data_IF_179023821243
#
_entry.id   IF_179023821243
#
_cell.length_a   1.000
_cell.length_b   1.000
_cell.length_c   1.000
_cell.angle_alpha   90.00
_cell.angle_beta   90.00
_cell.angle_gamma   90.00
#
_symmetry.space_group_name_H-M   'P 1'
#
loop_
_entity.id
_entity.type
_entity.pdbx_description
1 polymer ?
#
# COMPACT_ATOMS: atom_id res chain seq x y z
N UNK A 1 32.38 -48.90 -43.43
CA UNK A 1 33.62 -48.45 -44.83
C UNK A 1 33.62 -47.28 -43.73
N UNK A 2 34.50 -46.45 -43.50
CA UNK A 2 35.54 -46.91 -42.99
C UNK A 2 36.59 -46.09 -41.95
N UNK A 3 36.98 -46.58 -40.48
CA UNK A 3 37.94 -46.42 -40.43
C UNK A 3 39.11 -45.14 -40.75
N UNK A 4 39.43 -44.47 -39.89
CA UNK A 4 40.84 -44.52 -38.59
C UNK A 4 41.11 -42.62 -38.32
N UNK A 5 41.65 -42.24 -37.62
CA UNK A 5 43.00 -43.38 -36.40
C UNK A 5 43.02 -42.23 -35.46
N UNK A 6 43.64 -42.54 -34.03
CA UNK A 6 43.75 -41.44 -32.93
C UNK A 6 45.29 -40.91 -33.45
N UNK A 7 45.87 -39.81 -32.87
CA UNK A 7 47.12 -39.84 -32.82
C UNK A 7 46.95 -38.75 -31.07
N UNK A 8 47.86 -39.27 -30.21
CA UNK A 8 48.21 -38.76 -29.29
C UNK A 8 49.60 -38.25 -29.06
N UNK A 9 49.91 -36.85 -29.36
CA UNK A 9 50.88 -36.24 -28.29
C UNK A 9 51.39 -35.39 -27.43
N UNK A 10 51.67 -35.62 -26.68
CA UNK A 10 52.41 -34.91 -25.35
C UNK A 10 52.75 -34.00 -25.22
N UNK A 11 52.64 -33.44 -23.85
CA UNK A 11 53.32 -32.55 -23.03
C UNK A 11 54.13 -31.91 -23.39
N UNK A 12 53.80 -30.37 -22.83
CA UNK A 12 54.91 -29.35 -22.42
C UNK A 12 54.56 -28.81 -20.74
N UNK A 13 54.91 -29.01 -20.08
CA UNK A 13 55.35 -27.97 -18.78
C UNK A 13 55.72 -26.60 -18.88
N UNK A 14 54.78 -25.98 -18.43
CA UNK A 14 55.90 -23.91 -18.55
C UNK A 14 54.88 -23.14 -17.29
N UNK A 15 55.62 -22.39 -16.51
CA UNK A 15 55.65 -22.18 -15.16
C UNK A 15 54.13 -21.02 -15.20
N UNK A 16 54.38 -20.96 -13.22
CA UNK A 16 53.55 -20.35 -12.80
C UNK A 16 53.71 -19.39 -12.84
N UNK A 17 53.16 -18.05 -13.68
CA UNK A 17 53.16 -16.42 -13.16
C UNK A 17 52.37 -16.22 -12.43
N UNK A 18 52.52 -15.46 -11.05
CA UNK A 18 51.75 -15.14 -9.98
C UNK A 18 52.13 -13.72 -10.77
N UNK A 19 50.25 -13.70 -10.99
CA UNK A 19 49.99 -11.94 -11.55
C UNK A 19 49.39 -11.36 -10.21
N UNK A 20 50.04 -10.47 -9.43
CA UNK A 20 48.95 -9.68 -8.67
C UNK A 20 48.30 -9.16 -9.60
N UNK A 21 46.89 -9.50 -9.06
CA UNK A 21 45.51 -8.25 -9.26
C UNK A 21 45.58 -7.14 -8.45
N UNK A 22 46.14 -6.45 -9.27
CA UNK A 22 45.80 -4.88 -8.51
C UNK A 22 44.18 -4.43 -8.82
N UNK A 23 43.57 -4.42 -7.84
CA UNK A 23 42.33 -3.97 -7.68
C UNK A 23 41.78 -2.27 -8.13
N UNK A 24 41.57 -2.53 -9.11
CA UNK A 24 40.78 -1.14 -9.76
C UNK A 24 40.20 -0.75 -8.89
N UNK A 25 39.67 -0.45 -8.22
CA UNK A 25 38.24 -0.03 -8.25
C UNK A 25 37.63 1.05 -9.19
N UNK A 26 36.45 0.03 -9.71
CA UNK A 26 36.12 0.72 -11.27
C UNK A 26 35.10 1.82 -10.29
N UNK A 27 34.25 2.80 -10.01
CA UNK A 27 33.53 3.23 -9.95
C UNK A 27 32.50 3.41 -10.69
N UNK A 28 31.48 2.31 -10.50
CA UNK A 28 30.10 2.39 -10.84
C UNK A 28 29.72 3.73 -11.63
N UNK A 29 29.84 4.18 -13.26
CA UNK A 29 29.32 5.33 -13.35
C UNK A 29 28.06 5.09 -13.15
N UNK A 30 27.65 6.02 -12.27
CA UNK A 30 26.08 5.96 -11.86
C UNK A 30 25.44 6.72 -13.83
N UNK A 31 24.95 5.68 -14.16
CA UNK A 31 23.38 5.65 -14.92
C UNK A 31 22.68 6.57 -14.58
N UNK A 32 22.22 8.23 -14.25
CA UNK A 32 21.32 8.85 -14.06
C UNK A 32 20.28 9.08 -14.72
N UNK A 33 19.40 7.86 -14.35
CA UNK A 33 18.03 8.18 -14.94
C UNK A 33 17.40 9.31 -13.87
N UNK A 34 16.61 10.07 -14.30
CA UNK A 34 16.32 11.47 -13.84
C UNK A 34 14.93 11.05 -12.61
N UNK A 35 14.73 10.20 -12.07
CA UNK A 35 13.93 9.30 -10.96
C UNK A 35 14.53 8.86 -9.98
N UNK A 36 15.69 8.44 -9.69
CA UNK A 36 16.18 8.10 -8.38
C UNK A 36 16.57 8.77 -7.40
N UNK A 37 16.02 8.08 -6.07
CA UNK A 37 16.23 8.44 -4.87
C UNK A 37 16.85 8.59 -4.66
N UNK A 38 17.44 9.93 -3.66
CA UNK A 38 19.00 10.00 -3.14
C UNK A 38 19.10 8.63 -2.00
N UNK A 39 20.50 8.02 -2.41
CA UNK A 39 20.70 6.85 -1.64
C UNK A 39 21.56 7.32 -0.86
N UNK A 40 21.71 7.17 1.08
CA UNK A 40 22.87 7.29 1.84
C UNK A 40 22.84 6.40 3.17
N UNK A 41 24.08 6.71 3.61
CA UNK A 41 24.29 5.66 4.46
C UNK A 41 23.61 6.09 5.91
N UNK A 42 22.94 5.13 6.55
CA UNK A 42 21.82 5.62 7.79
C UNK A 42 22.89 6.76 8.99
N UNK A 43 24.13 6.43 9.38
CA UNK A 43 24.91 7.49 9.72
C UNK A 43 25.18 8.90 9.64
N UNK A 44 24.93 8.46 7.83
CA UNK A 44 24.87 10.36 7.63
C UNK A 44 23.57 11.13 7.98
N UNK A 45 22.29 10.39 8.67
CA UNK A 45 20.97 10.97 8.91
C UNK A 45 20.76 10.68 10.10
N UNK A 46 21.76 10.59 10.96
CA UNK A 46 21.82 9.99 12.23
C UNK A 46 20.60 9.06 12.43
N UNK A 47 21.50 7.93 11.79
CA UNK A 47 20.49 6.54 12.32
C UNK A 47 21.68 5.31 12.57
N UNK A 48 21.58 4.56 13.57
CA UNK A 48 22.34 3.14 13.77
C UNK A 48 22.57 2.17 12.86
N UNK A 49 23.19 2.36 11.80
CA UNK A 49 23.28 1.13 11.41
C UNK A 49 23.16 -0.55 11.88
N UNK A 50 23.56 -0.83 12.93
CA UNK A 50 23.31 -1.93 13.97
C UNK A 50 22.03 -1.99 14.42
N UNK A 51 21.40 -1.26 14.74
CA UNK A 51 19.98 -1.19 15.06
C UNK A 51 18.70 -1.59 13.74
N UNK A 52 18.98 -1.10 12.55
CA UNK A 52 18.59 -1.32 11.22
C UNK A 52 18.99 -2.60 10.95
N UNK A 53 20.10 -2.98 10.93
CA UNK A 53 20.86 -4.78 10.64
C UNK A 53 19.99 -5.53 11.84
N UNK A 54 19.72 -5.32 12.90
CA UNK A 54 19.13 -5.95 13.93
C UNK A 54 17.14 -6.24 14.12
N UNK A 55 16.82 -5.40 13.18
CA UNK A 55 15.58 -5.03 12.58
C UNK A 55 15.34 -6.02 10.98
N UNK A 56 16.48 -5.76 10.35
CA UNK A 56 16.58 -7.17 9.42
C UNK A 56 17.03 -8.43 9.42
N UNK A 57 17.75 -8.74 10.34
CA UNK A 57 17.89 -10.05 10.90
C UNK A 57 16.81 -10.33 11.82
N UNK A 58 15.67 -10.19 12.46
CA UNK A 58 14.70 -10.21 13.26
C UNK A 58 13.27 -11.02 11.59
N UNK A 59 13.00 -9.82 10.74
CA UNK A 59 12.64 -9.88 9.64
C UNK A 59 12.84 -11.42 9.05
N UNK A 60 14.52 -11.53 8.55
CA UNK A 60 14.66 -12.52 7.75
C UNK A 60 14.55 -13.97 8.75
N UNK A 61 14.41 -14.03 10.50
CA UNK A 61 14.30 -14.79 10.75
C UNK A 61 13.25 -15.30 10.83
N UNK A 62 12.40 -14.92 10.48
CA UNK A 62 10.90 -14.61 10.48
C UNK A 62 10.31 -14.33 11.76
N UNK A 63 10.48 -13.49 12.53
CA UNK A 63 9.88 -12.82 13.84
C UNK A 63 8.38 -11.83 13.52
N UNK A 64 8.55 -11.39 12.74
CA UNK A 64 7.38 -10.67 11.66
C UNK A 64 6.57 -11.36 11.12
N UNK A 65 7.24 -13.02 10.75
CA UNK A 65 6.48 -13.35 9.51
C UNK A 65 6.99 -13.66 8.23
N UNK A 66 5.82 -13.18 6.95
CA UNK A 66 6.60 -13.40 5.61
C UNK A 66 6.48 -11.38 5.30
N UNK A 67 7.57 -11.32 5.53
CA UNK A 67 8.00 -10.10 5.26
C UNK A 67 8.68 -9.90 3.64
N UNK A 68 8.03 -9.30 3.07
CA UNK A 68 8.59 -9.01 1.55
C UNK A 68 9.89 -8.09 1.33
N UNK A 69 9.34 -6.56 1.69
CA UNK A 69 10.35 -5.56 1.33
C UNK A 69 10.47 -4.69 3.00
N UNK A 70 11.63 -4.50 3.46
CA UNK A 70 11.93 -3.52 4.38
C UNK A 70 12.84 -2.07 3.63
N UNK A 71 11.81 -1.15 3.67
CA UNK A 71 12.73 0.24 3.39
C UNK A 71 12.48 0.71 4.74
N UNK A 72 14.03 1.86 4.25
CA UNK A 72 13.51 3.34 5.40
C UNK A 72 14.27 4.25 4.93
N UNK A 73 13.52 4.86 5.34
CA UNK A 73 14.02 6.98 4.54
C UNK A 73 14.13 7.95 5.31
N UNK A 74 15.19 8.40 5.86
CA UNK A 74 15.01 9.94 6.57
C UNK A 74 15.71 11.02 5.88
N UNK A 75 15.08 12.33 6.33
CA UNK A 75 15.47 13.39 5.75
C UNK A 75 15.88 13.15 4.24
N UNK A 76 14.81 12.42 3.41
CA UNK A 76 14.71 12.84 2.37
C UNK A 76 15.37 11.80 1.37
N UNK A 77 16.29 10.97 2.35
CA UNK A 77 17.06 10.23 1.38
C UNK A 77 16.93 8.63 1.57
N UNK A 78 16.57 7.60 1.07
CA UNK A 78 16.50 6.15 0.95
C UNK A 78 17.91 5.90 1.96
N UNK A 79 17.93 5.50 3.17
CA UNK A 79 18.77 4.97 3.55
C UNK A 79 19.35 3.48 4.24
N UNK A 80 18.30 2.96 3.63
CA UNK A 80 18.20 1.33 3.93
C UNK A 80 17.08 0.47 3.17
N UNK A 81 17.47 -0.72 2.25
CA UNK A 81 16.42 -1.22 1.47
C UNK A 81 16.83 -2.71 1.46
N UNK A 82 15.95 -3.14 1.74
CA UNK A 82 15.78 -4.70 1.64
C UNK A 82 14.72 -5.43 0.93
N UNK A 83 14.72 -6.86 0.56
CA UNK A 83 13.98 -7.53 -0.05
C UNK A 83 14.11 -8.73 0.21
N UNK A 84 13.00 -9.71 0.28
CA UNK A 84 12.93 -11.01 0.88
C UNK A 84 12.25 -12.07 0.17
N UNK A 85 12.58 -13.33 -0.36
CA UNK A 85 11.98 -14.26 -1.12
C UNK A 85 11.43 -14.97 -0.28
N UNK A 86 10.02 -15.46 -0.39
CA UNK A 86 9.50 -16.42 0.23
C UNK A 86 8.31 -17.41 -1.28
N UNK A 87 8.49 -18.40 -0.75
CA UNK A 87 7.85 -19.81 -1.83
C UNK A 87 6.11 -19.63 -1.26
N UNK A 88 5.70 -18.29 -1.49
CA UNK A 88 4.27 -18.73 -0.90
C UNK A 88 3.05 -19.86 -1.78
N UNK A 89 3.37 -20.60 -2.36
CA UNK A 89 2.82 -22.10 -3.24
C UNK A 89 3.29 -22.73 -2.42
N UNK A 90 4.55 -22.83 -1.47
CA UNK A 90 4.57 -23.92 -0.82
C UNK A 90 4.49 -23.63 0.28
N UNK A 91 4.44 -22.47 1.08
CA UNK A 91 4.11 -21.87 2.75
C UNK A 91 1.90 -22.10 2.95
N UNK A 92 1.77 -21.55 2.00
CA UNK A 92 0.20 -21.82 1.77
C UNK A 92 -0.33 -22.92 0.98
N UNK A 93 0.07 -23.84 0.57
CA UNK A 93 0.04 -25.24 -0.43
C UNK A 93 -1.00 -25.79 0.59
N UNK A 94 -1.58 -26.07 1.91
CA UNK A 94 -2.69 -26.90 2.65
C UNK A 94 -3.62 -25.72 2.40
N UNK A 95 -3.60 -25.08 2.85
CA UNK A 95 -4.61 -23.63 3.21
C UNK A 95 -5.23 -23.55 1.82
N UNK A 96 -4.50 -23.12 0.62
CA UNK A 96 -5.22 -23.22 -0.92
C UNK A 96 -5.88 -24.26 -1.67
N UNK A 97 -5.36 -25.53 -0.64
CA UNK A 97 -6.21 -26.64 -1.34
C UNK A 97 -7.53 -27.13 -0.36
N UNK A 98 -7.64 -25.86 0.52
CA UNK A 98 -8.76 -26.36 1.49
C UNK A 98 -9.89 -25.36 1.11
N UNK A 99 -10.96 -25.42 0.73
CA UNK A 99 -12.11 -24.65 0.98
C UNK A 99 -12.08 -23.76 2.28
N UNK A 100 -11.95 -22.47 1.98
CA UNK A 100 -12.05 -21.17 3.26
C UNK A 100 -12.50 -19.90 3.19
N UNK A 101 -12.05 -19.14 3.91
CA UNK A 101 -12.67 -17.99 4.43
C UNK A 101 -11.71 -16.52 2.82
N UNK A 102 -11.07 -17.65 2.61
CA UNK A 102 -9.74 -16.32 1.78
C UNK A 102 -9.35 -16.92 -0.20
N UNK A 103 -10.55 -17.41 -0.22
CA UNK A 103 -11.08 -17.67 -1.75
C UNK A 103 -12.64 -17.02 -1.64
N UNK A 104 -12.63 -15.67 -1.97
CA UNK A 104 -13.99 -14.76 -2.02
C UNK A 104 -15.08 -14.53 -3.31
N UNK A 105 -14.26 -14.57 -4.20
CA UNK A 105 -14.94 -15.04 -5.60
C UNK A 105 -14.29 -16.02 -6.46
N UNK A 106 -13.85 -15.65 -7.78
CA UNK A 106 -13.93 -16.64 -8.94
C UNK A 106 -12.16 -17.44 -8.12
N UNK A 107 -12.08 -18.40 -8.38
CA UNK A 107 -10.86 -18.85 -7.72
C UNK A 107 -9.45 -18.54 -8.74
N UNK A 108 -9.48 -18.46 -9.94
CA UNK A 108 -8.31 -17.72 -10.67
C UNK A 108 -8.38 -16.44 -10.94
N UNK A 109 -9.04 -15.67 -9.89
CA UNK A 109 -9.39 -13.86 -10.12
C UNK A 109 -8.79 -13.47 -8.59
N UNK A 110 -8.41 -12.16 -8.70
CA UNK A 110 -7.70 -11.38 -7.46
C UNK A 110 -8.15 -11.71 -6.00
N UNK A 111 -9.21 -11.85 -5.81
CA UNK A 111 -9.94 -12.02 -4.84
C UNK A 111 -10.16 -14.07 -4.36
N UNK A 112 -8.69 -14.29 -4.79
CA UNK A 112 -8.19 -15.86 -4.32
C UNK A 112 -6.42 -15.34 -3.66
N UNK A 113 -6.78 -15.28 -2.37
CA UNK A 113 -5.75 -14.63 -1.96
C UNK A 113 -4.45 -15.48 -1.73
N UNK A 114 -4.65 -16.80 -2.04
CA UNK A 114 -3.43 -17.75 -2.14
C UNK A 114 -2.88 -17.65 -3.86
N UNK A 115 -3.82 -17.50 -4.79
CA UNK A 115 -3.45 -17.13 -6.07
C UNK A 115 -1.99 -16.40 -6.68
N UNK A 116 -0.96 -17.26 -6.89
CA UNK A 116 0.13 -16.87 -7.04
C UNK A 116 0.98 -16.63 -8.05
N UNK A 117 -0.49 -15.96 -8.98
CA UNK A 117 -0.44 -15.12 -10.25
C UNK A 117 -1.08 -13.63 -9.83
N UNK A 118 -1.59 -13.63 -8.98
CA UNK A 118 -2.05 -12.40 -8.17
C UNK A 118 -0.97 -11.48 -7.20
N UNK A 119 -0.64 -12.67 -6.21
CA UNK A 119 -0.83 -12.49 -4.88
C UNK A 119 0.48 -13.48 -4.28
N UNK A 120 1.75 -12.46 -3.55
CA UNK A 120 1.75 -11.26 -3.20
C UNK A 120 2.18 -10.55 -4.75
N UNK A 121 2.61 -10.80 -5.40
CA UNK A 121 3.19 -10.29 -6.64
C UNK A 121 2.64 -10.42 -7.92
N UNK A 122 1.85 -9.54 -8.62
CA UNK A 122 1.47 -9.20 -9.84
C UNK A 122 2.46 -9.83 -11.33
N UNK A 123 1.74 -11.13 -11.30
CA UNK A 123 2.27 -12.16 -12.75
C UNK A 123 3.81 -12.12 -12.35
N UNK A 124 4.25 -12.39 -11.42
CA UNK A 124 5.47 -12.70 -10.92
C UNK A 124 6.86 -11.35 -11.27
N UNK A 125 6.34 -10.24 -11.28
CA UNK A 125 6.78 -8.62 -11.69
C UNK A 125 7.55 -8.83 -9.83
N UNK A 126 7.94 -7.45 -9.74
CA UNK A 126 8.33 -6.46 -8.57
C UNK A 126 7.25 -5.90 -8.57
N UNK A 127 6.10 -5.84 -9.16
CA UNK A 127 4.31 -5.32 -8.20
C UNK A 127 3.90 -5.96 -7.07
N UNK A 128 3.97 -5.30 -5.80
CA UNK A 128 3.56 -6.22 -5.19
C UNK A 128 1.98 -5.51 -4.57
N UNK A 129 0.88 -6.52 -4.29
CA UNK A 129 -0.43 -6.45 -4.13
C UNK A 129 -0.21 -4.77 -2.86
N UNK A 130 -0.80 -3.45 -2.92
CA UNK A 130 -1.21 -2.86 -2.31
C UNK A 130 -2.48 -3.06 -1.07
N UNK A 131 -3.10 -3.86 -1.64
CA UNK A 131 -4.60 -3.97 -0.48
C UNK A 131 -5.31 -3.12 -0.71
N UNK A 132 -5.60 -2.79 0.79
CA UNK A 132 -6.56 -1.49 1.44
C UNK A 132 -5.49 -0.15 1.15
N UNK A 133 -4.21 -0.03 1.03
CA UNK A 133 -3.53 0.93 1.32
C UNK A 133 -3.78 2.04 -0.29
N UNK A 134 -4.57 0.87 -1.23
CA UNK A 134 -4.92 1.44 -2.43
C UNK A 134 -5.53 3.36 -2.38
N UNK A 135 -6.46 2.93 -1.36
CA UNK A 135 -7.10 3.80 -0.81
C UNK A 135 -6.55 5.28 -0.12
N UNK A 136 -5.43 4.77 0.69
CA UNK A 136 -4.10 5.96 0.60
C UNK A 136 -4.25 6.83 -0.79
N UNK A 137 -3.77 6.24 -1.68
CA UNK A 137 -3.08 6.70 -3.46
C UNK A 137 -4.93 7.11 -3.45
N UNK A 138 -5.84 6.80 -3.47
CA UNK A 138 -7.55 7.40 -3.83
C UNK A 138 -7.58 8.88 -2.72
N UNK A 139 -7.07 8.74 -1.40
CA UNK A 139 -7.00 10.06 -0.87
C UNK A 139 -6.08 10.89 -1.55
N UNK A 140 -4.92 10.95 -2.17
CA UNK A 140 -4.03 11.55 -2.63
C UNK A 140 -4.56 12.23 -3.77
N UNK A 141 -5.39 11.43 -4.97
CA UNK A 141 -6.05 11.66 -5.98
C UNK A 141 -7.20 12.54 -5.74
N UNK A 142 -7.66 12.73 -4.79
CA UNK A 142 -9.49 13.33 -4.55
C UNK A 142 -8.23 14.69 -4.24
N UNK A 143 -7.39 14.68 -3.44
CA UNK A 143 -6.93 16.09 -2.89
C UNK A 143 -6.22 16.93 -3.89
N UNK A 144 -5.30 16.13 -5.53
CA UNK A 144 -5.48 16.63 -6.22
C UNK A 144 -6.14 17.18 -6.88
N UNK A 145 -7.50 16.75 -7.01
CA UNK A 145 -8.66 16.98 -8.04
C UNK A 145 -9.33 18.30 -7.45
N UNK A 146 -9.79 17.88 -5.96
CA UNK A 146 -10.23 19.32 -5.19
C UNK A 146 -9.69 20.36 -5.32
N UNK A 147 -8.16 20.75 -5.49
CA UNK A 147 -7.20 21.80 -5.37
C UNK A 147 -7.18 22.26 -6.71
N UNK A 148 -7.13 21.48 -8.20
CA UNK A 148 -7.12 22.04 -9.50
C UNK A 148 -9.07 22.76 -9.63
N UNK A 149 -9.96 22.28 -9.11
CA UNK A 149 -11.24 22.88 -8.99
C UNK A 149 -11.71 21.56 -9.74
N UNK A 150 -11.64 20.39 -9.96
CA UNK A 150 -11.93 19.25 -10.85
C UNK A 150 -12.60 18.24 -10.14
N UNK A 151 -12.88 18.37 -8.88
CA UNK A 151 -13.48 17.52 -8.19
C UNK A 151 -13.97 18.12 -7.12
N UNK A 152 -15.81 18.06 -6.65
CA UNK A 152 -17.02 18.32 -5.91
C UNK A 152 -15.78 18.41 -4.59
N UNK A 153 -17.06 19.91 -3.79
CA UNK A 153 -16.77 20.11 -2.58
C UNK A 153 -16.83 18.82 -1.50
N UNK A 154 -16.29 18.55 -0.65
CA UNK A 154 -16.50 17.38 0.46
C UNK A 154 -17.68 17.66 0.78
N UNK A 155 -18.61 18.39 0.86
CA UNK A 155 -20.10 18.52 1.81
C UNK A 155 -21.05 18.21 0.67
N UNK A 156 -20.66 17.71 -0.63
CA UNK A 156 -21.46 17.87 -1.62
C UNK A 156 -22.47 16.11 -1.04
N UNK A 157 -23.48 16.53 -0.97
CA UNK A 157 -24.32 14.77 -1.15
C UNK A 157 -23.90 13.81 -1.99
N UNK A 158 -24.17 12.88 -2.08
CA UNK A 158 -23.11 11.77 -2.51
C UNK A 158 -24.50 10.98 -3.60
N UNK A 159 -25.57 11.67 -3.56
CA UNK A 159 -26.63 10.74 -4.37
C UNK A 159 -26.77 11.76 -5.39
N UNK A 160 -26.49 13.53 -5.22
CA UNK A 160 -25.91 13.72 -6.37
C UNK A 160 -25.69 13.51 -7.33
N UNK A 161 -24.85 12.47 -7.26
CA UNK A 161 -24.12 11.45 -8.73
C UNK A 161 -24.78 10.37 -8.84
N UNK A 162 -25.62 10.49 -8.48
CA UNK A 162 -26.67 8.93 -9.07
C UNK A 162 -28.10 8.93 -9.47
N UNK A 163 -29.06 7.72 -10.25
CA UNK A 163 -30.09 8.48 -10.29
C UNK A 163 -30.96 7.52 -8.92
N UNK A 164 -31.17 8.65 -8.37
CA UNK A 164 -31.88 7.93 -6.60
C UNK A 164 -33.17 7.04 -7.27
N UNK A 165 -33.76 7.14 -8.26
CA UNK A 165 -35.04 6.17 -8.68
C UNK A 165 -34.46 4.92 -8.92
N UNK A 166 -33.36 4.22 -8.93
CA UNK A 166 -32.14 3.45 -9.06
C UNK A 166 -31.75 2.50 -7.88
N UNK A 167 -31.64 3.11 -6.44
CA UNK A 167 -31.01 3.08 -5.36
C UNK A 167 -31.66 2.50 -4.38
N UNK A 168 -31.74 1.55 -3.76
CA UNK A 168 -32.84 1.02 -2.69
C UNK A 168 -31.69 1.70 -1.50
N UNK A 169 -33.34 1.29 -0.70
CA UNK A 169 -33.53 2.09 0.99
C UNK A 169 -32.71 3.30 0.77
N UNK A 170 -33.47 4.41 0.20
CA UNK A 170 -33.31 5.63 0.43
C UNK A 170 -34.13 6.04 0.89
N UNK A 171 -33.54 6.73 2.53
CA UNK A 171 -34.35 7.17 3.11
C UNK A 171 -33.70 8.91 3.29
N UNK A 172 -33.99 9.73 4.40
CA UNK A 172 -33.53 11.12 4.80
C UNK A 172 -31.85 10.81 4.82
N UNK A 173 -31.35 9.95 5.43
CA UNK A 173 -29.81 10.18 6.13
C UNK A 173 -29.07 9.56 5.00
N UNK A 174 -29.61 8.71 3.89
CA UNK A 174 -29.04 8.18 3.02
C UNK A 174 -28.76 9.37 2.03
N UNK A 175 -29.77 10.70 2.31
CA UNK A 175 -29.37 11.88 1.10
C UNK A 175 -28.68 12.77 1.94
N UNK A 176 -28.07 12.37 3.00
CA UNK A 176 -27.03 13.08 3.93
C UNK A 176 -25.89 12.96 3.87
N UNK A 177 -25.47 11.88 2.89
CA UNK A 177 -24.34 11.30 2.92
C UNK A 177 -23.35 12.27 2.23
N UNK A 178 -22.33 12.59 2.44
CA UNK A 178 -21.43 13.75 2.07
C UNK A 178 -20.05 12.98 1.13
N UNK A 179 -19.35 13.24 0.57
CA UNK A 179 -18.17 12.64 0.18
C UNK A 179 -17.26 12.65 1.06
N UNK A 180 -17.10 13.62 2.17
CA UNK A 180 -16.42 13.50 3.44
C UNK A 180 -16.46 12.43 4.07
N UNK A 181 -17.46 11.94 4.58
CA UNK A 181 -18.06 10.88 4.84
C UNK A 181 -17.71 9.73 4.40
N UNK A 182 -17.73 9.62 2.89
CA UNK A 182 -17.10 8.40 2.21
C UNK A 182 -15.68 8.38 2.65
N UNK A 183 -14.42 9.50 2.64
CA UNK A 183 -13.18 9.54 2.92
C UNK A 183 -13.23 9.08 4.55
N UNK A 184 -13.89 9.50 4.99
CA UNK A 184 -13.53 9.01 6.71
C UNK A 184 -13.94 7.64 7.37
N UNK A 185 -14.50 7.10 6.36
CA UNK A 185 -14.86 5.46 6.98
C UNK A 185 -16.77 5.95 7.61
N UNK A 186 -17.43 7.37 7.58
CA UNK A 186 -18.51 7.27 8.27
C UNK A 186 -20.22 7.76 7.88
N UNK A 187 -19.80 7.27 6.70
CA UNK A 187 -21.21 6.87 5.49
C UNK A 187 -22.65 6.74 6.57
N UNK A 188 -22.60 5.55 7.38
CA UNK A 188 -23.35 5.38 8.10
C UNK A 188 -24.43 3.88 7.70
N UNK A 189 -24.07 3.49 6.34
CA UNK A 189 -24.22 2.45 5.65
C UNK A 189 -23.95 1.20 6.49
N UNK A 190 -24.85 0.24 6.39
CA UNK A 190 -25.31 -1.16 6.77
C UNK A 190 -23.91 -1.92 6.34
N UNK A 191 -22.92 -1.98 6.77
CA UNK A 191 -21.69 -2.34 6.49
C UNK A 191 -20.83 -3.04 7.81
N UNK A 192 -20.70 -4.77 7.24
CA UNK A 192 -19.67 -5.11 8.53
C UNK A 192 -18.33 -6.10 7.56
N UNK A 193 -17.41 -5.89 7.33
CA UNK A 193 -16.41 -6.57 6.53
C UNK A 193 -14.84 -7.17 7.71
N UNK A 194 -15.21 -7.28 9.16
CA UNK A 194 -14.56 -7.53 10.24
C UNK A 194 -15.09 -9.15 10.34
N UNK A 195 -15.93 -9.73 9.83
CA UNK A 195 -16.18 -10.76 9.96
C UNK A 195 -15.24 -12.01 8.64
N UNK A 196 -15.24 -12.86 9.17
CA UNK A 196 -14.61 -14.20 8.13
C UNK A 196 -15.05 -13.66 6.56
N UNK A 197 -14.76 -13.82 5.44
CA UNK A 197 -14.56 -13.87 4.28
C UNK A 197 -15.48 -14.66 3.94
N UNK A 198 -15.84 -16.01 4.37
CA UNK A 198 -17.01 -16.85 4.24
C UNK A 198 -18.29 -16.91 4.80
N UNK A 199 -17.75 -15.58 5.97
CA UNK A 199 -19.44 -15.43 6.06
C UNK A 199 -20.64 -14.82 5.41
N UNK A 200 -21.84 -15.56 5.66
CA UNK A 200 -22.64 -14.28 4.60
C UNK A 200 -22.68 -13.00 4.90
N UNK A 201 -22.74 -12.81 6.09
CA UNK A 201 -23.17 -11.54 6.21
C UNK A 201 -21.95 -10.86 6.34
N UNK A 202 -20.76 -11.13 6.02
CA UNK A 202 -19.84 -10.04 5.77
C UNK A 202 -20.02 -9.65 4.17
N UNK A 203 -19.99 -7.79 4.30
CA UNK A 203 -20.23 -7.10 3.12
C UNK A 203 -19.50 -7.10 2.29
N UNK A 204 -18.28 -6.97 2.46
CA UNK A 204 -17.17 -7.20 1.28
C UNK A 204 -17.20 -8.23 0.70
N UNK A 205 -17.18 -9.81 1.58
CA UNK A 205 -17.22 -10.61 0.30
C UNK A 205 -18.88 -11.16 -0.47
N UNK A 206 -19.90 -10.76 0.29
CA UNK A 206 -21.05 -10.45 -0.57
C UNK A 206 -20.76 -9.58 -1.73
N UNK A 207 -20.50 -7.92 -1.28
CA UNK A 207 -20.07 -7.39 -2.85
C UNK A 207 -19.06 -7.30 -3.79
N UNK A 208 -18.24 -8.57 -3.09
CA UNK A 208 -17.15 -9.28 -4.42
C UNK A 208 -17.85 -9.82 -5.35
N UNK A 209 -18.92 -10.68 -5.08
CA UNK A 209 -20.18 -11.35 -6.13
C UNK A 209 -21.17 -10.72 -6.50
N UNK A 210 -21.05 -9.66 -6.48
CA UNK A 210 -21.98 -8.79 -7.14
C UNK A 210 -21.50 -8.15 -8.65
N UNK A 211 -22.07 -7.99 -9.21
CA UNK A 211 -22.01 -7.73 -10.48
C UNK A 211 -21.37 -5.86 -10.44
N UNK A 212 -22.35 -5.11 -9.74
CA UNK A 212 -21.92 -3.82 -9.60
C UNK A 212 -21.71 -3.60 -8.50
N UNK A 213 -20.25 -3.27 -7.61
CA UNK A 213 -20.08 -3.00 -6.39
C UNK A 213 -20.44 -1.92 -6.12
N UNK A 214 -20.37 -0.79 -7.03
CA UNK A 214 -20.98 0.64 -6.79
C UNK A 214 -22.46 0.42 -5.89
N UNK A 215 -22.89 0.00 -7.04
CA UNK A 215 -24.80 -0.32 -6.81
C UNK A 215 -24.87 -1.17 -5.70
N UNK A 216 -24.68 -2.14 -5.35
CA UNK A 216 -24.34 -3.27 -4.41
C UNK A 216 -23.88 -1.96 -2.94
N UNK A 217 -23.28 -1.17 -3.04
CA UNK A 217 -23.13 -0.65 -1.09
C UNK A 217 -24.00 0.58 -1.49
N UNK A 218 -24.04 0.91 -2.58
CA UNK A 218 -25.18 2.35 -2.13
C UNK A 218 -26.85 1.69 -1.96
N UNK A 219 -26.92 0.51 -2.52
CA UNK A 219 -27.90 -0.18 -1.91
C UNK A 219 -28.30 -0.45 -1.00
N UNK A 220 -27.34 -0.73 0.17
CA UNK A 220 -27.32 -1.19 1.59
C UNK A 220 -28.35 -0.12 2.32
N UNK A 221 -28.80 -0.57 3.55
CA UNK A 221 -29.57 0.22 4.38
C UNK A 221 -28.93 1.05 5.34
N UNK A 222 -28.99 2.02 5.72
CA UNK A 222 -28.63 2.77 6.53
C UNK A 222 -28.88 2.09 8.54
N UNK A 223 -27.38 2.40 8.86
CA UNK A 223 -27.42 1.66 10.31
C UNK A 223 -27.09 2.68 11.20
N UNK A 224 -26.48 4.10 10.83
CA UNK A 224 -26.21 4.95 11.86
C UNK A 224 -26.72 6.56 10.66
N UNK A 225 -26.72 7.36 11.79
CA UNK A 225 -26.58 9.07 10.97
C UNK A 225 -25.09 9.29 10.34
N UNK A 226 -24.97 9.41 9.43
CA UNK A 226 -23.72 10.26 8.20
C UNK A 226 -22.82 11.04 9.17
N UNK A 227 -21.49 10.70 9.55
CA UNK A 227 -20.49 11.22 10.08
C UNK A 227 -20.66 11.30 11.55
N UNK A 228 -21.32 10.15 11.99
CA UNK A 228 -21.42 10.03 13.77
C UNK A 228 -20.67 8.75 13.94
N UNK A 229 -20.52 8.04 13.01
CA UNK A 229 -19.75 6.61 13.91
C UNK A 229 -18.66 5.98 12.51
N UNK A 230 -18.05 5.92 12.96
CA UNK A 230 -16.17 5.10 12.34
C UNK A 230 -16.87 4.00 12.05
N UNK A 231 -17.04 3.30 10.64
CA UNK A 231 -16.82 2.23 10.21
C UNK A 231 -16.64 1.07 9.06
N UNK A 232 -15.45 0.91 9.19
CA UNK A 232 -14.50 0.55 8.10
C UNK A 232 -15.21 0.26 6.59
N UNK A 233 -15.30 0.88 5.66
CA UNK A 233 -16.10 0.53 4.81
C UNK A 233 -15.73 0.78 2.87
N UNK A 234 -15.26 -0.79 2.71
CA UNK A 234 -14.40 -0.87 1.37
C UNK A 234 -15.40 -0.27 0.31
N UNK A 235 -16.38 -0.67 0.51
CA UNK A 235 -17.24 -0.07 -0.65
C UNK A 235 -17.86 1.61 -0.87
N UNK A 236 -17.30 2.11 0.27
CA UNK A 236 -17.50 3.53 0.18
C UNK A 236 -16.14 3.90 -0.28
N UNK A 237 -14.91 3.52 -0.43
CA UNK A 237 -13.81 4.23 -1.39
C UNK A 237 -14.31 3.80 -3.10
N UNK A 238 -14.98 2.93 -3.51
CA UNK A 238 -15.82 2.13 -4.74
C UNK A 238 -16.67 3.39 -5.49
N UNK A 239 -17.57 3.47 -4.41
CA UNK A 239 -18.65 4.75 -4.58
C UNK A 239 -17.60 6.18 -4.98
N UNK A 240 -16.58 6.81 -4.43
CA UNK A 240 -15.71 7.58 -4.33
C UNK A 240 -15.20 7.62 -5.46
N UNK A 241 -14.53 6.07 -6.13
CA UNK A 241 -13.83 5.99 -6.99
C UNK A 241 -14.78 6.70 -8.51
N UNK A 242 -16.03 6.34 -8.24
CA UNK A 242 -17.08 6.57 -9.89
C UNK A 242 -17.32 7.57 -9.44
N UNK A 243 -17.71 8.58 -8.55
CA UNK A 243 -17.41 9.99 -8.28
C UNK A 243 -17.05 10.43 -9.06
N UNK A 244 -15.40 10.48 -8.71
CA UNK A 244 -14.19 10.66 -9.10
C UNK A 244 -13.91 10.66 -10.61
N UNK A 245 -14.77 9.65 -10.97
CA UNK A 245 -14.67 9.55 -12.77
C UNK A 245 -16.09 10.81 -13.30
N UNK A 246 -16.85 10.75 -12.72
CA UNK A 246 -17.96 11.85 -13.12
C UNK A 246 -17.80 12.54 -13.30
N UNK A 247 -17.09 13.55 -12.16
CA UNK A 247 -16.64 14.89 -11.76
C UNK A 247 -15.29 15.11 -12.66
N UNK A 248 -14.66 14.51 -12.62
CA UNK A 248 -13.50 14.82 -13.70
C UNK A 248 -13.24 14.40 -14.99
N UNK A 249 -14.17 13.44 -15.29
CA UNK A 249 -14.22 13.01 -16.95
C UNK A 249 -13.48 11.97 -16.94
N UNK A 250 -12.49 11.89 -16.47
CA UNK A 250 -11.52 11.08 -16.39
C UNK A 250 -10.89 9.78 -15.63
N UNK A 251 -10.76 8.50 -15.88
CA UNK A 251 -10.65 7.23 -14.89
C UNK A 251 -9.64 7.24 -13.96
N UNK A 252 -9.65 7.14 -12.97
CA UNK A 252 -9.36 7.98 -11.93
C UNK A 252 -7.08 7.00 -11.64
N UNK A 253 -7.27 5.91 -12.55
CA UNK A 253 -6.16 5.24 -12.94
C UNK A 253 -5.03 6.10 -14.06
N UNK A 254 -5.78 6.74 -14.90
CA UNK A 254 -5.49 7.67 -16.03
C UNK A 254 -5.13 8.69 -14.98
N UNK A 255 -5.72 9.63 -14.31
CA UNK A 255 -5.94 10.58 -13.68
C UNK A 255 -4.59 10.44 -12.62
N UNK A 256 -4.22 9.32 -12.08
CA UNK A 256 -2.97 8.74 -11.26
C UNK A 256 -1.76 9.19 -11.76
N UNK A 257 -2.02 7.86 -13.41
CA UNK A 257 -0.78 8.53 -13.87
C UNK A 257 0.16 9.83 -14.18
N UNK A 258 -1.25 10.72 -15.02
CA UNK A 258 -0.50 12.13 -15.06
C UNK A 258 -0.27 12.95 -13.75
N UNK A 259 -0.89 12.33 -12.86
CA UNK A 259 -0.99 14.12 -11.59
C UNK A 259 -0.04 13.27 -10.57
N UNK A 260 0.11 12.22 -10.26
CA UNK A 260 1.02 11.76 -9.16
C UNK A 260 1.88 10.47 -10.00
N UNK A 261 1.73 9.26 -10.65
CA UNK A 261 2.79 8.57 -10.74
C UNK A 261 4.13 9.14 -11.41
N UNK A 262 3.79 9.34 -12.38
CA UNK A 262 4.41 10.33 -13.40
C UNK A 262 5.68 11.60 -12.28
N UNK A 263 4.56 12.42 -12.02
CA UNK A 263 5.72 13.45 -11.25
C UNK A 263 6.57 12.54 -9.92
N UNK A 264 5.86 11.65 -9.55
CA UNK A 264 6.99 10.17 -8.92
C UNK A 264 7.74 9.56 -9.41
N UNK A 265 8.05 9.55 -10.77
CA UNK A 265 8.82 8.58 -11.73
C UNK A 265 7.77 7.25 -11.24
N UNK A 266 6.94 6.85 -11.17
CA UNK A 266 6.51 5.38 -11.08
C UNK A 266 5.60 4.86 -12.15
N UNK A 267 6.78 4.44 -13.21
CA UNK A 267 6.74 3.95 -14.31
C UNK A 267 6.27 2.65 -14.70
N UNK A 268 6.14 1.86 -13.91
CA UNK A 268 5.35 0.27 -13.55
C UNK A 268 4.68 -0.11 -12.42
N UNK A 269 3.12 -0.30 -13.01
CA UNK A 269 2.10 -0.29 -12.28
C UNK A 269 1.07 -1.16 -12.69
N UNK A 270 0.35 -1.74 -11.98
CA UNK A 270 -1.18 -2.34 -12.26
C UNK A 270 -2.22 -1.78 -11.78
N UNK A 271 -3.14 -1.66 -11.91
CA UNK A 271 -4.77 -1.55 -10.99
C UNK A 271 -6.01 -2.20 -11.74
N UNK A 272 -6.30 -2.94 -10.96
CA UNK A 272 -7.44 -3.88 -11.03
C UNK A 272 -8.32 -2.88 -11.33
N UNK A 273 -9.75 -3.75 -11.71
CA UNK A 273 -11.08 -3.70 -12.46
C UNK A 273 -11.81 -4.35 -11.64
N UNK A 274 -13.06 -3.67 -11.20
CA UNK A 274 -14.10 -4.50 -10.89
C UNK A 274 -15.37 -5.09 -11.87
N UNK A 275 -15.82 -5.81 -11.55
CA UNK A 275 -16.62 -6.95 -12.77
C UNK A 275 -17.35 -5.35 -13.79
N UNK A 276 -18.02 -4.52 -13.57
CA UNK A 276 -18.12 -3.71 -14.00
C UNK A 276 -17.36 -2.95 -14.77
N UNK A 277 -15.97 -2.77 -14.83
CA UNK A 277 -15.35 -2.56 -15.75
C UNK A 277 -13.94 -1.10 -14.80
N UNK A 278 -15.01 -0.90 -13.69
CA UNK A 278 -14.31 0.63 -13.02
C UNK A 278 -13.13 0.19 -12.40
N UNK A 279 -11.67 1.15 -12.43
CA UNK A 279 -10.65 1.14 -11.32
C UNK A 279 -11.06 0.61 -10.13
N UNK A 280 -10.71 -0.36 -9.40
CA UNK A 280 -10.71 -0.89 -7.99
C UNK A 280 -9.80 0.03 -7.22
N UNK A 281 -10.79 0.55 -6.81
CA UNK A 281 -10.15 1.89 -5.70
C UNK A 281 -10.07 1.07 -4.16
N UNK A 282 -10.37 0.27 -4.07
CA UNK A 282 -10.78 -0.12 -2.69
C UNK A 282 -9.10 -0.84 -2.17
N UNK A 283 -8.57 -1.95 -3.18
CA UNK A 283 -7.65 -2.39 -2.39
C UNK A 283 -6.89 -3.00 -4.37
N UNK A 284 -7.18 -2.78 -5.08
CA UNK A 284 -6.70 -3.23 -6.53
C UNK A 284 -5.59 -2.26 -7.05
N UNK A 285 -4.66 -1.70 -6.48
CA UNK A 285 -3.37 -1.43 -6.76
C UNK A 285 -2.42 -2.68 -6.16
N UNK A 286 -1.45 -2.35 -7.32
CA UNK A 286 -0.06 -3.00 -7.58
C UNK A 286 1.31 -2.30 -7.93
N UNK A 287 2.21 -1.55 -6.94
CA UNK A 287 3.15 -1.03 -7.02
C UNK A 287 4.57 -1.53 -6.01
N UNK A 288 5.59 -1.14 -6.78
CA UNK A 288 6.91 -2.10 -5.94
C UNK A 288 6.54 -1.32 -4.65
N UNK A 289 7.61 -1.52 -3.35
CA UNK A 289 7.88 -1.09 -2.20
C UNK A 289 8.42 -0.03 -2.44
N UNK A 290 9.32 0.51 -3.15
CA UNK A 290 9.80 1.75 -2.96
C UNK A 290 9.01 2.85 -4.09
N UNK A 291 8.17 1.93 -5.39
CA UNK A 291 7.30 3.29 -5.22
C UNK A 291 6.00 3.56 -4.04
N UNK A 292 6.28 2.30 -3.46
CA UNK A 292 5.24 2.53 -2.01
C UNK A 292 5.73 3.84 -1.08
N UNK A 293 6.76 3.38 -1.26
CA UNK A 293 7.93 4.45 -0.30
C UNK A 293 7.69 5.99 -0.82
N UNK A 294 8.10 6.25 -2.10
CA UNK A 294 7.77 7.43 -2.59
C UNK A 294 6.65 8.33 -2.23
N UNK A 295 5.37 7.73 -2.23
CA UNK A 295 4.26 8.02 -1.98
C UNK A 295 4.17 8.62 -0.55
N UNK A 296 4.77 7.48 0.50
CA UNK A 296 4.78 8.18 1.64
C UNK A 296 5.92 9.78 1.92
N UNK A 297 6.54 9.07 1.78
CA UNK A 297 7.87 10.20 1.56
C UNK A 297 7.04 12.00 0.56
N UNK A 298 6.38 11.85 -0.07
CA UNK A 298 5.76 12.80 -0.41
C UNK A 298 4.86 13.58 0.44
N UNK A 299 3.86 12.45 1.20
CA UNK A 299 3.34 12.79 2.63
C UNK A 299 3.62 13.36 3.28
N UNK A 300 5.09 12.58 3.94
CA UNK A 300 6.51 13.50 4.96
C UNK A 300 6.56 14.60 4.53
N UNK A 301 6.40 14.96 3.13
CA UNK A 301 7.18 16.22 2.69
C UNK A 301 6.35 17.20 2.30
N UNK A 302 5.18 17.29 3.12
CA UNK A 302 3.64 18.00 2.62
C UNK A 302 3.11 18.46 1.38
N UNK A 303 3.25 17.23 0.71
CA UNK A 303 3.03 16.94 -0.71
C UNK A 303 4.03 17.33 -1.90
N UNK A 304 5.09 17.93 -1.07
CA UNK A 304 6.42 18.10 -2.18
C UNK A 304 7.32 16.74 -2.89
N UNK A 305 7.60 17.11 -3.85
CA UNK A 305 8.49 15.74 -4.08
C UNK A 305 8.93 16.71 -5.56
N UNK A 306 10.98 16.79 -4.75
CA UNK A 306 11.91 17.28 -5.17
C UNK A 306 11.28 18.82 -4.99
N UNK A 307 11.19 19.54 -5.97
CA UNK A 307 11.03 21.31 -6.55
C UNK A 307 9.23 21.40 -6.53
N UNK A 308 8.52 20.43 -6.49
CA UNK A 308 7.01 20.51 -7.30
C UNK A 308 5.76 20.47 -6.19
N UNK A 309 5.23 20.71 -5.86
CA UNK A 309 4.09 20.73 -5.12
C UNK A 309 3.04 19.22 -5.91
N UNK A 310 3.05 18.48 -5.74
CA UNK A 310 2.19 16.75 -6.27
C UNK A 310 0.73 17.17 -6.12
N UNK A 311 0.95 17.00 -4.21
CA UNK A 311 -0.30 17.21 -3.42
C UNK A 311 -0.36 18.48 -2.70
N UNK A 312 -1.27 18.83 -2.43
CA UNK A 312 -1.42 20.14 -1.72
C UNK A 312 -1.29 20.27 0.14
N UNK A 313 0.00 21.08 0.35
CA UNK A 313 0.07 21.12 1.60
C UNK A 313 -1.22 21.07 2.58
N UNK A 314 -1.88 21.68 2.57
CA UNK A 314 -3.52 21.73 3.27
C UNK A 314 -4.12 20.33 3.01
N UNK A 315 -4.33 19.84 2.01
CA UNK A 315 -4.67 18.27 1.73
C UNK A 315 -4.37 16.83 2.40
N UNK A 316 -2.59 17.55 2.65
CA UNK A 316 -1.65 16.40 3.52
C UNK A 316 -2.01 16.30 4.93
N UNK A 317 -2.10 17.56 5.53
CA UNK A 317 -2.59 17.81 6.64
C UNK A 317 -3.99 17.74 6.92
N UNK A 318 -4.93 18.02 6.10
CA UNK A 318 -5.97 17.44 6.35
C UNK A 318 -6.50 16.31 6.29
N UNK A 319 -6.23 15.70 5.27
CA UNK A 319 -5.98 14.38 5.32
C UNK A 319 -5.72 12.81 6.37
N UNK A 320 -4.28 13.82 6.57
CA UNK A 320 -3.95 12.87 7.83
C UNK A 320 -4.12 13.32 9.55
N UNK A 321 -5.30 14.32 9.29
CA UNK A 321 -5.86 14.68 10.84
C UNK A 321 -6.32 13.90 11.38
N UNK A 322 -6.40 13.36 12.78
CA UNK A 322 -7.18 12.20 13.04
C UNK A 322 -9.28 12.78 13.47
N UNK A 323 -9.91 12.20 13.21
CA UNK A 323 -11.07 12.52 12.87
C UNK A 323 -11.95 11.62 14.31
N UNK A 324 -11.61 10.39 13.70
CA UNK A 324 -12.54 9.13 14.39
C UNK A 324 -11.51 8.38 15.10
N UNK A 325 -11.65 8.31 15.95
CA UNK A 325 -11.37 6.94 16.87
C UNK A 325 -11.91 5.79 16.13
N UNK A 326 -10.51 4.55 15.87
CA UNK A 326 -11.50 3.29 15.28
C UNK A 326 -12.11 2.48 16.14
N UNK A 327 -11.84 2.08 17.63
CA UNK A 327 -12.18 1.85 18.46
C UNK A 327 -10.64 0.30 18.30
N UNK A 328 -10.31 -0.02 17.77
CA UNK A 328 -8.79 -0.68 17.98
C UNK A 328 -7.91 -0.77 18.88
N UNK A 329 -7.47 0.25 19.21
CA UNK A 329 -6.92 1.29 20.60
C UNK A 329 -7.81 2.46 20.78
N UNK A 330 -7.37 3.00 21.83
CA UNK A 330 -7.91 4.40 22.63
C UNK A 330 -7.17 5.33 22.27
N UNK A 331 -6.30 4.83 20.73
CA UNK A 331 -5.48 6.65 20.96
C UNK A 331 -5.38 6.08 19.05
N UNK A 332 -5.60 5.23 18.11
CA UNK A 332 -5.57 4.88 17.04
C UNK A 332 -6.67 5.75 16.50
N UNK A 333 -6.45 6.11 14.91
CA UNK A 333 -7.78 7.38 14.73
C UNK A 333 -7.26 7.29 12.98
N UNK A 334 -8.88 7.49 12.28
CA UNK A 334 -8.93 7.42 10.99
C UNK A 334 -8.71 9.22 10.23
N UNK A 335 -8.30 9.40 9.63
CA UNK A 335 -8.17 10.78 8.62
C UNK A 335 -9.40 10.43 7.23
N UNK A 336 -8.56 11.41 6.27
CA UNK A 336 -9.16 11.20 5.01
C UNK A 336 -8.85 9.42 4.22
N UNK A 337 -9.11 8.50 4.53
CA UNK A 337 -8.46 7.30 4.03
C UNK A 337 -6.69 6.73 4.50
N UNK A 338 -6.40 7.64 5.63
CA UNK A 338 -5.29 7.47 6.31
C UNK A 338 -5.48 6.93 7.89
N UNK A 339 -4.23 6.10 8.24
CA UNK A 339 -4.70 5.80 10.23
C UNK A 339 -3.42 6.63 10.35
N UNK A 340 -3.88 7.23 11.91
CA UNK A 340 -2.62 7.43 12.31
C UNK A 340 -2.65 7.20 14.33
N UNK A 341 -1.65 7.03 14.68
CA UNK A 341 -1.21 6.55 16.00
C UNK A 341 -0.15 7.50 16.43
N UNK A 342 -0.42 8.12 17.98
CA UNK A 342 0.71 8.14 18.90
C UNK A 342 1.55 7.19 19.35
N UNK A 343 2.58 7.47 19.34
CA UNK A 343 3.87 6.68 19.90
C UNK A 343 4.56 7.25 21.29
N UNK A 344 5.67 7.14 21.68
CA UNK A 344 6.82 7.54 22.96
C UNK A 344 7.78 7.39 22.46
N UNK A 345 8.50 8.06 22.09
CA UNK A 345 10.19 8.45 21.40
C UNK A 345 10.90 9.53 22.51
N UNK A 346 11.32 9.22 23.29
CA UNK A 346 12.56 9.86 24.11
C UNK A 346 11.80 10.94 24.68
N UNK A 347 10.59 10.24 25.78
CA UNK A 347 9.93 10.52 26.53
C UNK A 347 8.87 11.71 25.90
N UNK A 348 8.58 12.00 24.30
CA UNK A 348 7.94 13.01 23.66
C UNK A 348 6.96 11.95 22.95
N UNK A 349 5.68 12.21 22.72
CA UNK A 349 4.85 11.91 22.26
C UNK A 349 5.27 12.05 20.39
N UNK A 350 5.22 11.64 19.17
CA UNK A 350 4.91 11.32 18.20
C UNK A 350 4.02 11.00 17.22
N UNK A 351 3.71 11.16 16.28
CA UNK A 351 2.56 10.70 15.37
C UNK A 351 3.05 9.85 14.54
N UNK A 352 2.62 8.87 13.94
CA UNK A 352 2.76 8.09 12.52
C UNK A 352 1.29 8.28 12.18
N UNK A 353 2.08 8.28 10.78
CA UNK A 353 0.75 8.37 9.71
C UNK A 353 0.94 6.94 8.68
N UNK A 354 0.01 5.95 8.74
CA UNK A 354 0.46 5.22 7.79
C UNK A 354 -0.94 4.60 7.15
N UNK A 355 -1.11 3.77 6.35
CA UNK A 355 -2.05 3.08 5.26
C UNK A 355 -1.40 1.52 5.86
N UNK A 356 -3.07 1.11 5.92
CA UNK A 356 -3.29 -0.56 6.30
C UNK A 356 -3.61 -1.48 5.29
N UNK A 357 -2.75 -2.18 4.85
CA UNK A 357 -3.11 -2.77 3.90
C UNK A 357 -3.19 -4.51 4.32
N UNK A 358 -4.05 -5.44 3.79
CA UNK A 358 -3.94 -6.54 3.94
C UNK A 358 -2.69 -7.67 3.62
N UNK A 359 -2.53 -8.10 4.60
CA UNK A 359 -0.97 -9.09 4.13
C UNK A 359 0.12 -8.10 4.65
N UNK A 360 -0.08 -7.15 5.07
CA UNK A 360 1.06 -6.41 5.95
C UNK A 360 1.31 -5.28 5.40
N UNK A 361 1.14 -4.51 4.01
CA UNK A 361 1.44 -3.15 3.87
C UNK A 361 1.10 -2.78 4.74
N UNK A 362 2.73 -1.37 4.97
CA UNK A 362 2.14 -0.51 5.82
C UNK A 362 2.84 0.72 5.08
N UNK A 363 3.06 1.38 4.06
CA UNK A 363 3.56 2.97 4.41
C UNK A 363 3.28 3.48 5.51
N UNK A 364 4.64 4.12 6.40
CA UNK A 364 4.50 5.01 7.49
C UNK A 364 5.01 6.15 7.11
N UNK A 365 4.59 6.93 7.61
CA UNK A 365 5.56 8.38 7.89
C UNK A 365 5.20 9.17 9.43
N UNK A 366 6.57 9.73 9.65
CA UNK A 366 6.51 9.91 11.10
C UNK A 366 7.34 11.94 10.74
N UNK A 367 6.49 12.62 10.62
CA UNK A 367 6.71 14.03 10.38
C UNK A 367 7.86 14.46 11.45
N UNK A 368 7.32 13.94 12.82
CA UNK A 368 8.48 14.37 13.80
C UNK A 368 9.74 13.77 14.38
N UNK A 369 9.65 13.28 13.34
CA UNK A 369 11.58 12.23 13.18
C UNK A 369 11.67 12.13 11.79
N UNK A 370 11.10 13.18 10.69
CA UNK A 370 11.74 13.42 9.42
C UNK A 370 12.30 11.72 8.22
N UNK A 371 11.16 10.85 8.78
CA UNK A 371 11.15 9.06 8.96
C UNK A 371 10.01 8.70 7.96
N UNK A 372 10.16 7.83 6.99
CA UNK A 372 9.54 7.02 6.31
C UNK A 372 10.03 5.51 6.23
N UNK A 373 9.02 4.32 6.22
CA UNK A 373 9.32 3.18 6.71
C UNK A 373 8.34 2.54 6.06
N UNK A 374 8.36 1.79 5.98
CA UNK A 374 7.88 0.64 4.54
C UNK A 374 8.21 -0.33 4.88
N UNK A 375 7.03 -1.53 4.83
CA UNK A 375 7.13 -2.99 4.77
C UNK A 375 5.93 -3.24 4.19
N UNK A 376 6.57 -4.66 3.52
CA UNK A 376 5.15 -5.41 2.81
C UNK A 376 5.53 -6.54 3.36
N UNK A 377 4.34 -7.36 2.37
CA UNK A 377 4.35 -8.83 2.96
C UNK A 377 2.96 -9.49 2.68
N UNK A 378 3.11 -10.58 3.46
CA UNK A 378 2.25 -11.61 2.78
C UNK A 378 1.48 -12.62 4.02
N UNK A 379 1.05 -11.97 5.78
CA UNK A 379 0.75 -12.49 6.60
C UNK A 379 -1.05 -12.66 6.46
N UNK A 380 -1.53 -13.23 5.66
CA UNK A 380 -2.57 -13.36 5.31
C UNK A 380 -3.76 -14.57 6.51
N UNK A 381 -2.72 -15.35 6.84
CA UNK A 381 -3.36 -16.10 7.88
C UNK A 381 -3.90 -15.67 9.52
N UNK A 382 -4.89 -15.74 9.56
CA UNK A 382 -4.90 -15.19 11.26
C UNK A 382 -4.43 -16.12 12.45
N UNK A 383 -4.14 -15.48 13.66
CA UNK A 383 -3.75 -16.34 14.88
C UNK A 383 -2.52 -16.78 14.83
N UNK A 384 -1.43 -16.23 13.66
CA UNK A 384 0.13 -16.88 13.76
C UNK A 384 0.90 -15.76 14.64
N UNK A 385 1.68 -16.28 15.22
CA UNK A 385 2.69 -16.03 16.33
C UNK A 385 3.63 -14.84 15.80
N UNK A 386 3.51 -14.36 15.22
CA UNK A 386 4.49 -13.20 14.34
C UNK A 386 4.47 -11.71 14.92
N UNK A 387 5.03 -11.30 14.93
CA UNK A 387 5.10 -9.96 15.74
C UNK A 387 4.46 -8.77 14.63
N UNK A 388 4.00 -7.76 15.32
CA UNK A 388 3.16 -7.05 14.91
C UNK A 388 4.06 -6.21 13.79
N UNK A 389 3.97 -5.66 12.79
CA UNK A 389 4.67 -4.75 12.45
C UNK A 389 5.17 -3.36 12.51
N UNK A 390 4.57 -3.37 13.68
CA UNK A 390 4.50 -1.63 13.97
C UNK A 390 5.13 -1.56 15.53
N UNK A 391 6.06 -2.88 15.98
CA UNK A 391 7.22 -3.38 16.37
C UNK A 391 8.47 -2.57 15.87
N UNK A 392 8.55 -3.40 14.57
CA UNK A 392 9.62 -2.88 13.56
C UNK A 392 9.49 -1.65 14.08
N UNK A 393 8.42 -0.60 13.45
CA UNK A 393 8.30 0.73 13.62
C UNK A 393 9.18 1.41 14.92
N UNK A 394 8.96 1.05 15.85
CA UNK A 394 9.61 0.94 17.25
C UNK A 394 10.41 0.58 17.36
N UNK A 395 11.31 -0.34 16.98
CA UNK A 395 13.25 -0.58 16.83
C UNK A 395 13.19 0.80 15.82
N UNK A 396 13.08 0.60 14.56
CA UNK A 396 13.42 1.98 13.46
C UNK A 396 13.42 3.20 14.30
N UNK A 397 12.48 3.67 15.24
CA UNK A 397 12.59 4.82 15.32
C UNK A 397 13.46 5.08 16.56
N UNK A 398 14.12 3.82 17.68
CA UNK A 398 14.59 3.84 18.18
C UNK A 398 16.36 3.81 18.01
N UNK A 399 16.47 3.52 16.83
CA UNK A 399 17.70 3.68 15.97
C UNK A 399 17.91 5.23 15.66
N UNK A 400 17.23 6.31 15.89
CA UNK A 400 18.19 7.59 15.70
C UNK A 400 18.84 8.03 17.19
N UNK A 401 20.02 8.44 16.51
CA UNK A 401 21.09 8.90 17.61
C UNK A 401 20.53 10.37 17.41
N UNK A 402 21.41 10.74 18.44
CA UNK A 402 21.36 12.02 18.88
C UNK A 402 22.17 12.78 18.19
#
# INVERSE_FOLDING_TARGET
>A
MGKIVAAIAKGAFWPICAALFALSSETLAETTTSNNWQLAQPATVSLSDEALEAVHQDIESGRYGYIDAFLVARQGKLVFEQYYEHDYPSIYRQEAATPGALVVNDPSGPYNYFNPWWHPYYRNTALHSMQSVTKSVVSALVGIALSRGEFPDLDTPVLQFFDETVVENVDGRKRDITLRDLLTMSDGLLWDESLPYNDPDNSFATMAKAQNWVQYTLDLPMANEPGKVFNYNSGATLILGHIFRLATGTDIEEYAVEHLFTPLGIDDYYWDRTPYGLTDTQEGLYISARSLAKIAQLFLQEGRWKNEQVIPATWVEESTAPRYLTGKSDEEAYGYLWWSQPYTFKGKTVRAHFGKGFGGQRPIFLPDLNMVIVLTGWNILPGQPFLHAMKAVERVTAAVIE
#
